data_IF_168892008439
#
_entry.id   IF_168892008439
#
_cell.length_a   1.000
_cell.length_b   1.000
_cell.length_c   1.000
_cell.angle_alpha   90.00
_cell.angle_beta   90.00
_cell.angle_gamma   90.00
#
_symmetry.space_group_name_H-M   'P 1'
#
loop_
_entity.id
_entity.type
_entity.pdbx_description
1 polymer ?
#
# COMPACT_ATOMS: atom_id res chain seq x y z
N UNK A 1 13.15 -1.01 1.46
CA UNK A 1 12.28 -1.83 -0.33
C UNK A 1 12.04 -0.87 -1.02
N UNK A 2 11.81 -1.00 -2.30
CA UNK A 2 10.66 -0.27 -2.89
C UNK A 2 9.43 -0.40 -3.00
N UNK A 3 8.67 0.90 -3.16
CA UNK A 3 7.01 1.14 -3.48
C UNK A 3 6.69 -0.26 -4.10
N UNK A 4 7.10 -0.57 -5.11
CA UNK A 4 6.22 -1.85 -6.12
C UNK A 4 6.54 -2.67 -5.41
N UNK A 5 7.76 -3.40 -4.24
CA UNK A 5 7.60 -4.60 -3.66
C UNK A 5 6.81 -4.27 -2.38
N UNK A 6 6.02 -3.22 -1.83
CA UNK A 6 5.30 -3.50 -0.81
C UNK A 6 3.86 -3.79 -1.69
N UNK A 7 3.29 -2.59 -2.65
CA UNK A 7 2.13 -3.10 -3.52
C UNK A 7 2.20 -4.72 -4.05
N UNK A 8 3.21 -5.36 -4.29
CA UNK A 8 2.96 -6.34 -4.62
C UNK A 8 2.53 -7.61 -3.58
N UNK A 9 3.27 -7.37 -2.19
CA UNK A 9 2.85 -8.09 -1.13
C UNK A 9 1.56 -7.68 -0.85
N UNK A 10 0.91 -6.20 -0.65
CA UNK A 10 -0.65 -5.82 -0.22
C UNK A 10 -1.14 -6.82 -0.91
N UNK A 11 -0.98 -6.93 -2.66
CA UNK A 11 -1.95 -7.33 -4.09
C UNK A 11 -1.87 -8.91 -3.61
N UNK A 12 -0.71 -9.37 -3.15
CA UNK A 12 -0.64 -10.53 -2.81
C UNK A 12 -1.57 -11.76 -1.08
N UNK A 13 -1.43 -10.58 -0.25
CA UNK A 13 -2.08 -10.24 0.80
C UNK A 13 -3.70 -10.60 1.12
N UNK A 14 -4.18 -9.31 -0.10
CA UNK A 14 -5.44 -8.94 -0.15
C UNK A 14 -6.30 -10.47 -1.32
N UNK A 15 -5.61 -11.37 -1.87
CA UNK A 15 -5.83 -12.34 -2.39
C UNK A 15 -6.35 -13.58 -1.46
N UNK A 16 -5.15 -13.56 -0.91
CA UNK A 16 -4.76 -14.77 0.15
C UNK A 16 -6.15 -14.56 1.29
N UNK A 17 -6.18 -13.21 1.62
CA UNK A 17 -7.62 -12.90 2.45
C UNK A 17 -8.62 -12.96 2.03
N UNK A 18 -8.88 -13.04 0.62
CA UNK A 18 -10.28 -12.43 -0.15
C UNK A 18 -10.55 -10.85 0.04
N UNK A 19 -9.67 -10.30 0.25
CA UNK A 19 -9.89 -8.47 0.26
C UNK A 19 -10.32 -8.20 -1.04
N UNK A 20 -10.60 -6.94 -1.19
CA UNK A 20 -10.75 -6.02 -2.28
C UNK A 20 -9.26 -5.32 -2.08
N UNK A 21 -8.46 -5.31 -3.10
CA UNK A 21 -7.40 -4.28 -3.10
C UNK A 21 -7.37 -3.72 -4.38
N UNK A 22 -7.49 -2.16 -4.39
CA UNK A 22 -7.01 -0.67 -5.51
C UNK A 22 -5.80 -0.05 -4.89
N UNK A 23 -5.33 0.14 -6.55
CA UNK A 23 -4.17 1.18 -6.65
C UNK A 23 -4.41 2.46 -7.51
N UNK A 24 -4.69 3.77 -7.13
CA UNK A 24 -4.76 4.84 -7.79
C UNK A 24 -3.41 5.87 -8.11
N UNK A 25 -2.60 5.57 -9.03
CA UNK A 25 -1.22 6.06 -8.82
C UNK A 25 -1.59 7.44 -9.09
N UNK A 26 -2.97 8.32 -9.80
CA UNK A 26 -3.14 9.82 -10.13
C UNK A 26 -3.84 10.47 -8.78
N UNK A 27 -3.90 9.70 -8.18
CA UNK A 27 -5.04 9.82 -6.89
C UNK A 27 -4.22 10.83 -5.58
N UNK A 28 -2.73 10.50 -5.56
CA UNK A 28 -1.83 10.87 -4.60
C UNK A 28 -1.38 12.76 -4.81
N UNK A 29 -0.94 13.19 -4.26
CA UNK A 29 -0.43 14.76 -4.27
C UNK A 29 1.53 14.34 -4.55
N UNK A 30 2.01 14.00 -5.53
CA UNK A 30 3.44 14.21 -5.93
C UNK A 30 3.71 12.72 -6.36
N UNK A 31 3.39 11.74 -7.36
CA UNK A 31 3.37 11.00 -7.49
C UNK A 31 3.47 9.22 -6.76
N UNK A 32 2.70 9.96 -5.55
CA UNK A 32 2.32 8.81 -4.27
C UNK A 32 0.91 8.07 -4.91
N UNK A 33 1.29 6.63 -4.54
CA UNK A 33 -0.17 5.90 -4.93
C UNK A 33 -1.12 6.29 -3.73
N UNK A 34 -2.24 6.03 -4.10
CA UNK A 34 -3.28 5.97 -3.11
C UNK A 34 -4.00 4.51 -2.86
N UNK A 35 -3.48 3.50 -1.83
CA UNK A 35 -4.16 2.08 -1.76
C UNK A 35 -5.41 2.08 -0.92
N UNK A 36 -6.11 0.93 -1.59
CA UNK A 36 -7.05 0.51 -0.48
C UNK A 36 -6.84 -0.88 -0.63
N UNK A 37 -6.77 -1.16 0.90
CA UNK A 37 -7.08 -2.93 1.34
C UNK A 37 -8.31 -3.17 2.13
N UNK A 38 -8.91 -3.97 1.66
CA UNK A 38 -10.17 -4.00 2.27
C UNK A 38 -11.00 -2.83 2.29
N UNK A 39 -10.99 -2.19 3.33
CA UNK A 39 -12.31 -1.35 3.52
C UNK A 39 -11.28 0.20 3.90
N UNK A 40 -10.05 -0.22 4.46
CA UNK A 40 -9.63 1.15 4.50
C UNK A 40 -8.04 1.65 3.45
N UNK A 41 -7.50 2.89 3.46
CA UNK A 41 -7.25 3.65 2.48
C UNK A 41 -5.71 4.61 3.03
N UNK A 42 -4.79 4.49 2.36
CA UNK A 42 -3.25 4.94 2.57
C UNK A 42 -2.61 5.39 2.09
N UNK A 43 -1.53 6.46 1.35
CA UNK A 43 -0.84 7.04 0.98
C UNK A 43 0.37 6.94 0.72
N UNK A 44 0.84 5.91 0.17
CA UNK A 44 2.48 5.46 0.14
C UNK A 44 2.84 6.10 -0.69
N UNK A 45 4.53 6.76 -0.44
CA UNK A 45 5.14 7.35 -1.22
C UNK A 45 6.47 6.31 -2.47
N UNK A 46 6.77 7.48 -3.48
CA UNK A 46 7.45 6.96 -4.83
C UNK A 46 8.77 6.79 -3.95
N UNK A 47 9.48 5.55 -4.70
CA UNK A 47 10.94 5.51 -4.44
C UNK A 47 11.16 4.22 -3.29
N UNK A 48 12.10 4.26 -2.83
CA UNK A 48 12.65 3.59 -1.23
C UNK A 48 11.83 3.98 0.17
N UNK A 49 11.04 3.10 0.49
CA UNK A 49 10.32 2.99 1.66
C UNK A 49 11.60 2.25 2.99
N UNK A 50 11.61 3.25 4.17
CA UNK A 50 12.25 2.55 5.15
C UNK A 50 11.25 1.61 5.82
N UNK A 51 11.98 0.71 6.84
CA UNK A 51 11.27 -0.58 7.32
C UNK A 51 9.93 0.21 8.41
N UNK A 52 10.15 1.12 8.71
CA UNK A 52 9.61 1.82 9.59
C UNK A 52 8.27 2.25 9.09
N UNK A 53 8.56 2.93 7.89
CA UNK A 53 7.14 3.29 7.53
C UNK A 53 6.50 2.27 7.18
N UNK A 54 6.97 1.16 6.14
CA UNK A 54 6.29 0.14 6.06
C UNK A 54 5.45 -0.45 6.88
N UNK A 55 5.86 -0.70 8.27
CA UNK A 55 5.37 -0.77 9.71
C UNK A 55 4.13 0.00 9.89
N UNK A 56 4.23 1.43 9.80
CA UNK A 56 3.40 2.16 10.10
C UNK A 56 2.02 2.13 8.60
N UNK A 57 2.41 2.02 7.38
CA UNK A 57 1.59 1.58 6.67
C UNK A 57 0.51 0.45 6.55
N UNK A 58 1.13 -0.85 7.06
CA UNK A 58 0.93 -1.89 7.49
C UNK A 58 -0.40 -2.17 8.56
N UNK A 59 0.08 -1.31 9.16
CA UNK A 59 -0.82 -0.68 10.45
C UNK A 59 -1.97 -0.18 10.14
N UNK A 60 -1.78 0.91 9.08
CA UNK A 60 -2.80 1.52 8.68
C UNK A 60 -3.81 0.54 7.96
N UNK A 61 -3.40 -0.26 6.90
CA UNK A 61 -4.00 -1.34 6.33
C UNK A 61 -4.71 -2.07 7.45
N UNK A 62 -4.43 -2.42 8.85
CA UNK A 62 -4.83 -3.42 9.54
C UNK A 62 -3.91 -4.81 9.05
N UNK A 63 -2.90 -5.06 8.61
CA UNK A 63 -2.66 -6.23 8.12
C UNK A 63 -1.31 -6.62 9.42
#
# INVERSE_FOLDING_TARGET
MKREALLRELRKEARKRGLHYSEAPDAGKGSHYLVTFGGKTTVIKSGELTPLYVKIIKKQLGI
#
